data_IF_044329833597
#
_entry.id   IF_044329833597
#
_cell.length_a   1.000
_cell.length_b   1.000
_cell.length_c   1.000
_cell.angle_alpha   90.00
_cell.angle_beta   90.00
_cell.angle_gamma   90.00
#
_symmetry.space_group_name_H-M   'P 1'
#
loop_
_entity.id
_entity.type
_entity.pdbx_description
1 polymer ?
#
# COMPACT_ATOMS: atom_id res chain seq x y z
N UNK A 1 79.92 2.78 11.23
CA UNK A 1 78.96 2.27 12.05
C UNK A 1 77.75 3.55 12.87
N UNK A 2 76.95 3.49 12.26
CA UNK A 2 76.00 4.42 12.51
C UNK A 2 74.66 4.20 12.11
N UNK A 3 73.48 4.58 13.05
CA UNK A 3 72.11 3.72 13.00
C UNK A 3 71.21 4.25 11.90
N UNK A 4 69.87 3.50 11.66
CA UNK A 4 68.87 3.82 11.66
C UNK A 4 68.01 3.52 10.49
N UNK A 5 66.30 2.84 11.11
CA UNK A 5 65.10 2.65 10.05
C UNK A 5 64.78 2.58 9.05
N UNK A 6 64.68 1.51 8.77
CA UNK A 6 63.85 0.25 7.42
C UNK A 6 61.98 0.75 7.84
N UNK A 7 61.44 1.38 6.72
CA UNK A 7 60.05 1.52 6.66
C UNK A 7 58.75 0.39 7.75
N UNK A 8 58.21 1.50 8.36
CA UNK A 8 56.83 1.12 8.62
C UNK A 8 55.86 0.90 7.70
N UNK A 9 55.36 -0.12 6.78
CA UNK A 9 54.38 -0.13 6.05
C UNK A 9 52.62 -0.34 6.53
N UNK A 10 52.42 0.33 6.78
CA UNK A 10 50.91 -0.11 7.56
C UNK A 10 50.41 -0.49 6.31
N UNK A 11 49.57 -1.67 6.52
CA UNK A 11 48.93 -2.66 6.06
C UNK A 11 47.48 -2.02 6.46
N UNK A 12 46.83 -0.98 5.72
CA UNK A 12 45.82 -1.03 5.81
C UNK A 12 44.67 -1.39 5.27
N UNK A 13 44.30 -2.94 5.99
CA UNK A 13 42.91 -3.55 5.82
C UNK A 13 41.41 -2.63 5.51
N UNK A 14 41.30 -2.90 4.50
CA UNK A 14 40.18 -2.04 3.88
C UNK A 14 39.48 -2.93 4.23
N UNK A 15 38.39 -2.77 5.40
CA UNK A 15 37.29 -3.83 5.30
C UNK A 15 35.91 -3.10 4.51
N UNK A 16 35.44 -3.10 3.65
CA UNK A 16 34.23 -2.90 3.05
C UNK A 16 32.93 -3.41 3.50
N UNK A 17 32.86 -1.65 4.02
CA UNK A 17 31.33 -1.93 5.49
C UNK A 17 30.47 -2.26 4.09
N UNK A 18 29.78 -3.72 4.09
CA UNK A 18 28.48 -3.78 3.49
C UNK A 18 27.43 -3.54 4.01
N UNK A 19 27.05 -2.03 3.42
CA UNK A 19 26.00 -1.55 4.13
C UNK A 19 24.84 -2.07 3.36
N UNK A 20 24.18 -2.86 3.68
CA UNK A 20 22.80 -3.12 3.49
C UNK A 20 21.84 -2.10 2.98
N UNK A 21 22.48 -2.36 1.38
CA UNK A 21 21.36 -1.34 0.39
C UNK A 21 19.85 -1.89 1.32
N UNK A 22 19.49 -1.18 2.20
CA UNK A 22 17.82 -1.09 2.76
C UNK A 22 17.42 -0.30 1.78
N UNK A 23 16.22 -1.18 0.45
CA UNK A 23 15.44 -1.52 -0.13
C UNK A 23 15.08 -0.25 0.28
N UNK A 24 14.56 0.81 -0.54
CA UNK A 24 14.01 2.05 0.37
C UNK A 24 12.30 2.08 -0.48
N UNK A 25 11.82 1.44 0.44
CA UNK A 25 10.27 1.29 0.47
C UNK A 25 10.01 2.35 1.06
N UNK A 26 8.86 2.91 0.37
CA UNK A 26 7.60 3.96 0.74
C UNK A 26 8.08 3.65 2.29
N UNK A 27 8.06 4.87 2.71
CA UNK A 27 8.18 4.80 4.82
C UNK A 27 6.57 4.31 5.15
N UNK A 28 7.40 3.27 6.19
CA UNK A 28 6.73 2.05 6.80
C UNK A 28 5.59 3.08 7.51
N UNK A 29 4.34 2.51 7.52
CA UNK A 29 3.07 3.01 8.35
C UNK A 29 3.56 3.45 9.63
N UNK A 30 4.37 2.51 10.58
CA UNK A 30 4.92 2.68 11.82
C UNK A 30 5.81 4.46 11.27
N UNK A 31 6.87 4.59 10.44
CA UNK A 31 7.70 5.93 10.37
C UNK A 31 6.52 6.93 10.19
N UNK A 32 5.69 6.71 9.06
CA UNK A 32 4.56 7.97 9.11
C UNK A 32 3.49 7.87 10.41
N UNK A 33 3.49 6.85 11.22
CA UNK A 33 3.09 7.10 12.36
C UNK A 33 3.78 7.90 13.84
N UNK A 34 4.95 7.37 13.80
CA UNK A 34 5.66 7.97 14.65
C UNK A 34 6.26 9.68 14.94
N UNK A 35 6.46 9.96 12.87
CA UNK A 35 7.14 11.03 12.59
C UNK A 35 6.03 12.25 12.95
N UNK A 36 4.82 11.73 13.42
CA UNK A 36 3.20 12.15 12.63
C UNK A 36 3.23 13.16 11.70
N UNK A 37 3.71 12.37 10.29
CA UNK A 37 3.44 12.64 9.04
C UNK A 37 1.98 12.85 8.22
N UNK A 38 1.82 14.09 8.66
CA UNK A 38 0.44 13.97 7.59
C UNK A 38 0.23 14.03 6.39
N UNK A 39 1.53 14.50 5.67
CA UNK A 39 1.36 14.24 4.00
C UNK A 39 2.76 14.30 3.43
N UNK A 40 2.49 13.28 2.26
CA UNK A 40 3.81 13.09 1.39
C UNK A 40 3.31 13.60 0.02
N UNK A 41 4.35 14.15 -0.62
CA UNK A 41 4.80 14.47 -2.10
C UNK A 41 6.04 13.57 -2.79
N UNK A 42 5.39 12.98 -3.45
CA UNK A 42 6.61 12.07 -4.53
C UNK A 42 6.99 12.51 -5.73
N UNK A 43 7.71 13.01 -5.85
CA UNK A 43 8.21 13.91 -7.07
C UNK A 43 9.41 12.81 -7.76
N UNK A 44 8.65 12.97 -9.36
CA UNK A 44 10.07 12.27 -10.05
C UNK A 44 10.64 13.60 -11.59
N UNK A 45 12.10 13.56 -11.61
CA UNK A 45 12.77 13.92 -12.14
C UNK A 45 12.95 13.58 -13.42
N UNK A 46 12.44 13.90 -14.60
CA UNK A 46 12.81 13.39 -15.93
C UNK A 46 13.52 14.66 -16.83
N UNK A 47 14.62 14.22 -17.26
CA UNK A 47 15.34 15.38 -18.75
C UNK A 47 15.30 16.42 -18.06
N UNK A 48 15.89 16.84 -16.58
CA UNK A 48 16.00 18.13 -16.04
C UNK A 48 14.23 18.63 -15.69
N UNK A 49 13.53 17.71 -15.58
CA UNK A 49 11.98 18.53 -15.29
C UNK A 49 11.42 17.66 -14.03
N UNK A 50 11.34 18.57 -13.04
CA UNK A 50 10.28 17.86 -12.02
C UNK A 50 9.24 18.19 -12.09
N UNK A 51 8.31 16.63 -12.06
CA UNK A 51 6.68 16.74 -11.71
C UNK A 51 6.27 16.18 -10.35
N UNK A 52 5.47 15.92 -10.41
CA UNK A 52 4.36 15.92 -9.01
C UNK A 52 4.22 14.25 -9.49
N UNK A 53 4.68 13.18 -8.90
CA UNK A 53 4.19 11.36 -8.74
C UNK A 53 2.95 11.23 -8.71
N UNK A 54 3.21 11.49 -7.27
CA UNK A 54 2.21 11.00 -5.92
C UNK A 54 1.58 11.97 -4.98
N UNK A 55 0.53 11.84 -4.18
CA UNK A 55 0.52 12.76 -3.26
C UNK A 55 -0.34 11.71 -2.52
N UNK A 56 0.22 11.81 -0.86
CA UNK A 56 -0.81 11.23 0.12
C UNK A 56 -0.88 11.71 1.27
N UNK A 57 -2.53 11.75 1.88
CA UNK A 57 -2.52 12.31 3.31
C UNK A 57 -2.70 11.60 4.51
N UNK A 58 -2.10 11.03 5.01
CA UNK A 58 -2.49 10.52 6.34
C UNK A 58 -3.32 10.71 7.65
N UNK A 59 -4.02 9.69 8.21
CA UNK A 59 -4.09 9.56 9.52
C UNK A 59 -3.11 10.23 10.63
N UNK A 60 -3.67 10.00 11.89
CA UNK A 60 -2.77 10.00 13.27
C UNK A 60 -2.26 8.71 13.70
N UNK A 61 -2.79 7.67 12.77
CA UNK A 61 -2.36 6.50 13.05
C UNK A 61 -1.56 5.67 11.83
N UNK A 62 -1.17 6.57 11.14
CA UNK A 62 -0.02 6.02 9.67
C UNK A 62 -1.26 6.37 8.55
N UNK A 63 -2.18 5.74 8.74
CA UNK A 63 -2.89 5.43 7.66
C UNK A 63 -3.58 6.15 6.71
N UNK A 64 -3.36 6.14 5.18
CA UNK A 64 -3.12 6.47 4.00
C UNK A 64 -5.12 6.96 4.23
N UNK A 65 -5.19 8.78 4.27
CA UNK A 65 -6.68 8.90 3.91
C UNK A 65 -7.25 9.16 2.55
N UNK A 66 -5.82 10.07 1.81
CA UNK A 66 -6.20 10.18 0.49
C UNK A 66 -5.21 9.69 -0.13
N UNK A 67 -4.84 9.62 -1.79
CA UNK A 67 -3.83 9.62 -2.44
C UNK A 67 -4.43 10.14 -3.59
N UNK A 68 -3.80 11.02 -4.62
CA UNK A 68 -3.64 11.19 -5.73
C UNK A 68 -2.82 10.90 -6.50
N UNK A 69 -2.73 10.52 -7.88
CA UNK A 69 -1.61 9.99 -9.03
C UNK A 69 -2.07 10.73 -9.38
N UNK A 70 -0.76 11.31 -10.25
CA UNK A 70 -0.42 12.16 -11.29
C UNK A 70 0.11 11.51 -12.72
N UNK A 71 -0.23 11.87 -13.49
CA UNK A 71 0.48 11.63 -14.93
C UNK A 71 2.20 12.23 -15.39
N UNK A 72 2.63 11.99 -16.50
CA UNK A 72 3.88 12.46 -16.81
C UNK A 72 3.63 13.60 -16.79
N UNK A 73 2.65 14.43 -17.27
CA UNK A 73 2.29 16.02 -17.58
C UNK A 73 2.23 16.56 -15.74
N UNK A 74 2.19 15.86 -15.12
CA UNK A 74 2.21 16.36 -13.55
C UNK A 74 0.50 16.76 -13.63
N UNK A 75 -0.43 16.47 -14.08
CA UNK A 75 -1.44 16.58 -14.04
C UNK A 75 -2.70 15.28 -12.86
N UNK A 76 -3.42 15.35 -12.64
CA UNK A 76 -4.18 14.57 -11.86
C UNK A 76 -4.44 13.20 -12.88
N UNK A 77 -4.75 12.17 -12.71
CA UNK A 77 -4.58 11.14 -13.21
C UNK A 77 -6.01 10.04 -12.40
N UNK A 78 -5.91 10.36 -11.00
CA UNK A 78 -6.89 9.57 -9.97
C UNK A 78 -6.24 10.29 -8.77
N UNK A 79 -7.74 10.17 -8.27
CA UNK A 79 -8.24 10.40 -7.07
C UNK A 79 -8.90 9.45 -5.85
N UNK A 80 -8.04 8.83 -4.82
CA UNK A 80 -8.36 7.83 -4.20
C UNK A 80 -8.64 8.46 -2.51
N UNK A 81 -9.71 7.59 -2.11
CA UNK A 81 -9.90 8.36 -0.65
C UNK A 81 -10.54 6.79 0.28
N UNK A 82 -9.85 6.69 1.86
CA UNK A 82 -9.98 5.75 2.12
C UNK A 82 -10.79 5.91 3.44
N UNK A 83 -11.77 5.20 4.31
CA UNK A 83 -12.27 5.20 5.40
C UNK A 83 -11.50 3.63 6.46
N UNK A 84 -11.53 3.60 7.81
CA UNK A 84 -11.18 2.69 8.45
C UNK A 84 -12.02 2.91 9.61
N UNK A 85 -12.32 1.30 10.06
CA UNK A 85 -13.13 1.04 11.08
C UNK A 85 -12.10 1.15 12.54
N UNK A 86 -12.71 0.71 13.65
CA UNK A 86 -12.14 0.71 14.80
C UNK A 86 -11.43 -0.05 15.36
N UNK A 87 -10.86 -1.34 14.41
CA UNK A 87 -10.07 -2.60 14.58
C UNK A 87 -8.89 -1.63 13.77
N UNK A 88 -8.72 -0.75 13.07
CA UNK A 88 -8.13 0.12 12.30
C UNK A 88 -7.32 -0.30 10.89
N UNK A 89 -8.98 -1.22 10.45
CA UNK A 89 -8.96 -1.50 9.48
C UNK A 89 -9.76 -1.17 7.96
N UNK A 90 -9.25 -1.60 6.50
CA UNK A 90 -10.21 -0.34 5.68
C UNK A 90 -11.54 -0.79 5.58
N UNK A 91 -12.48 -0.05 5.98
CA UNK A 91 -13.57 0.22 5.93
C UNK A 91 -14.36 0.28 4.27
N UNK A 92 -13.83 1.29 4.17
CA UNK A 92 -14.36 1.75 2.80
C UNK A 92 -13.32 2.44 1.09
N UNK A 93 -13.02 2.22 0.30
CA UNK A 93 -12.35 2.89 -0.94
C UNK A 93 -12.78 3.63 -1.68
N UNK A 94 -12.69 4.73 -2.15
CA UNK A 94 -13.60 5.60 -3.43
C UNK A 94 -12.57 5.87 -4.20
N UNK A 95 -12.39 5.29 -5.60
CA UNK A 95 -11.77 6.46 -6.44
C UNK A 95 -12.76 7.21 -7.54
N UNK A 96 -11.82 7.93 -7.71
CA UNK A 96 -12.38 9.62 -8.42
C UNK A 96 -11.99 9.49 -10.01
N UNK A 97 -11.81 10.23 -10.83
CA UNK A 97 -11.17 10.71 -11.64
C UNK A 97 -10.89 12.26 -12.00
N UNK A 98 -10.11 12.49 -12.96
CA UNK A 98 -9.14 14.00 -13.10
C UNK A 98 -10.17 14.72 -12.70
N UNK A 99 -11.72 15.03 -12.79
CA UNK A 99 -12.49 15.63 -12.41
C UNK A 99 -13.13 15.81 -11.03
N UNK A 100 -12.68 14.92 -10.75
CA UNK A 100 -13.38 14.60 -9.12
C UNK A 100 -14.36 13.91 -9.00
N UNK A 101 -14.87 13.08 -10.55
CA UNK A 101 -15.93 12.32 -10.45
C UNK A 101 -15.43 10.84 -10.15
N UNK A 102 -16.93 10.37 -9.34
CA UNK A 102 -16.46 8.93 -8.54
C UNK A 102 -17.08 8.43 -9.52
N UNK A 103 -15.96 6.91 -9.48
CA UNK A 103 -15.61 6.18 -10.66
C UNK A 103 -15.85 4.76 -10.00
N UNK A 104 -15.41 4.74 -9.04
CA UNK A 104 -15.91 3.12 -8.38
C UNK A 104 -15.70 3.41 -6.51
N UNK A 105 -16.72 2.52 -5.92
CA UNK A 105 -16.34 2.18 -4.35
C UNK A 105 -16.04 1.33 -4.20
N UNK A 106 -15.51 0.64 -3.12
CA UNK A 106 -15.41 -0.31 -1.96
C UNK A 106 -15.75 -0.59 -0.88
N UNK A 107 -16.05 -1.19 -0.54
CA UNK A 107 -16.82 -1.57 1.40
C UNK A 107 -16.25 -2.83 1.87
N UNK A 108 -15.51 -2.80 2.74
CA UNK A 108 -15.15 -4.17 3.84
C UNK A 108 -15.47 -4.54 4.76
N UNK A 109 -16.00 -5.69 4.95
CA UNK A 109 -16.80 -6.21 6.53
C UNK A 109 -15.35 -7.42 6.77
N UNK A 110 -15.64 -7.63 8.30
CA UNK A 110 -14.47 -8.17 9.25
C UNK A 110 -15.06 -8.92 9.68
N UNK A 111 -14.68 -10.23 10.29
CA UNK A 111 -15.10 -11.49 11.20
C UNK A 111 -14.90 -11.09 12.34
N UNK A 112 -15.24 -11.68 13.42
CA UNK A 112 -14.86 -11.64 14.55
C UNK A 112 -13.83 -11.40 15.19
N UNK A 113 -12.69 -12.38 14.22
CA UNK A 113 -11.23 -12.95 14.19
C UNK A 113 -10.65 -11.81 13.65
N UNK A 114 -11.03 -10.17 13.39
CA UNK A 114 -10.34 -9.53 12.68
C UNK A 114 -9.82 -9.70 11.20
N UNK A 115 -10.18 -10.51 9.87
CA UNK A 115 -10.41 -11.45 9.17
C UNK A 115 -11.30 -10.52 8.15
N UNK A 116 -10.89 -10.29 6.79
CA UNK A 116 -12.08 -10.02 5.84
C UNK A 116 -12.78 -11.14 5.57
N UNK A 117 -13.90 -10.67 5.54
CA UNK A 117 -14.67 -11.66 5.43
C UNK A 117 -15.95 -11.68 4.55
N UNK A 118 -16.11 -10.19 3.79
CA UNK A 118 -16.64 -9.77 2.66
C UNK A 118 -16.06 -8.91 2.04
N UNK A 119 -16.29 -8.38 0.38
CA UNK A 119 -15.99 -7.13 -0.19
C UNK A 119 -16.98 -6.72 -1.15
N UNK A 120 -17.81 -5.36 -1.30
CA UNK A 120 -18.53 -5.34 -1.97
C UNK A 120 -17.98 -4.06 -3.08
N UNK A 121 -18.43 -4.51 -4.36
CA UNK A 121 -17.53 -3.39 -5.59
C UNK A 121 -19.15 -2.89 -6.22
N UNK A 122 -19.17 -1.15 -6.40
CA UNK A 122 -19.98 -0.61 -6.78
C UNK A 122 -19.24 0.27 -7.66
N UNK A 123 -20.61 0.41 -8.60
CA UNK A 123 -19.91 1.80 -9.85
C UNK A 123 -19.97 3.05 -9.19
N UNK A 124 -19.86 4.03 -10.41
CA UNK A 124 -19.36 5.40 -9.97
C UNK A 124 -21.16 5.93 -9.71
N UNK A 125 -22.06 5.00 -9.81
CA UNK A 125 -23.22 5.64 -9.19
C UNK A 125 -23.94 5.08 -7.85
N UNK A 126 -23.09 4.24 -7.41
CA UNK A 126 -23.02 3.11 -6.11
C UNK A 126 -23.69 2.18 -6.34
N UNK A 127 -24.25 2.18 -7.51
CA UNK A 127 -24.93 0.91 -7.95
C UNK A 127 -23.97 -0.46 -7.77
N UNK A 128 -24.59 -1.44 -6.92
CA UNK A 128 -23.65 -3.03 -6.44
C UNK A 128 -22.81 -3.23 -8.03
N UNK A 129 -22.23 -3.54 -8.36
CA UNK A 129 -21.36 -4.75 -9.47
C UNK A 129 -21.08 -6.04 -9.13
N UNK A 130 -20.43 -6.21 -8.04
CA UNK A 130 -20.35 -7.50 -7.46
C UNK A 130 -19.97 -7.34 -6.02
N UNK A 131 -20.31 -8.65 -5.00
CA UNK A 131 -20.03 -9.14 -3.72
C UNK A 131 -18.98 -10.50 -3.72
N UNK A 132 -18.27 -10.39 -2.96
CA UNK A 132 -17.25 -11.38 -2.39
C UNK A 132 -17.15 -11.51 -0.72
N UNK A 133 -17.68 -13.22 -1.03
CA UNK A 133 -17.66 -13.40 0.45
C UNK A 133 -16.27 -14.50 0.74
N UNK A 134 -15.68 -13.84 2.00
CA UNK A 134 -14.04 -15.30 2.15
C UNK A 134 -14.92 -15.87 3.52
N UNK A 135 -14.03 -17.20 3.21
CA UNK A 135 -14.64 -18.70 4.07
C UNK A 135 -13.41 -19.18 4.75
N UNK A 136 -13.03 -19.47 5.94
CA UNK A 136 -11.63 -19.74 6.56
C UNK A 136 -11.69 -21.65 7.11
N UNK A 137 -10.81 -21.92 7.31
CA UNK A 137 -10.44 -23.42 7.46
C UNK A 137 -10.02 -23.02 9.40
N UNK A 138 -10.06 -24.60 9.65
CA UNK A 138 -9.81 -24.52 11.29
C UNK A 138 -8.74 -23.99 11.73
N UNK A 139 -7.52 -23.09 11.19
CA UNK A 139 -6.40 -22.62 11.20
C UNK A 139 -6.62 -20.78 11.15
N UNK A 140 -7.94 -20.52 10.85
CA UNK A 140 -8.28 -19.04 10.11
C UNK A 140 -7.68 -19.17 9.26
N UNK A 141 -7.06 -19.83 8.25
CA UNK A 141 -6.45 -19.27 6.90
C UNK A 141 -7.50 -19.24 5.73
N UNK A 142 -7.33 -18.59 5.19
CA UNK A 142 -8.69 -18.46 3.78
C UNK A 142 -8.76 -19.71 2.86
N UNK A 143 -9.52 -20.17 3.03
CA UNK A 143 -10.40 -21.54 2.37
C UNK A 143 -10.94 -21.55 1.08
N UNK A 144 -11.89 -20.40 1.12
CA UNK A 144 -12.31 -20.22 -0.16
C UNK A 144 -12.82 -18.26 -0.39
N UNK A 145 -12.81 -17.69 -1.68
CA UNK A 145 -13.43 -16.76 -2.05
C UNK A 145 -14.41 -17.16 -3.00
N UNK A 146 -15.94 -16.87 -2.56
CA UNK A 146 -17.06 -16.75 -3.49
C UNK A 146 -17.42 -15.25 -4.20
N UNK A 147 -17.70 -15.37 -5.47
CA UNK A 147 -17.81 -14.15 -5.73
C UNK A 147 -19.03 -14.18 -6.53
N UNK A 148 -19.79 -13.33 -6.37
CA UNK A 148 -21.33 -13.24 -6.93
C UNK A 148 -21.79 -11.61 -8.11
N UNK A 149 -22.06 -11.92 -8.30
CA UNK A 149 -22.72 -10.96 -9.44
C UNK A 149 -23.82 -9.86 -8.62
N UNK A 150 -24.17 -8.79 -9.34
CA UNK A 150 -25.52 -7.94 -8.56
C UNK A 150 -26.33 -8.39 -8.15
N UNK A 151 -26.98 -9.56 -8.81
CA UNK A 151 -28.21 -10.13 -8.46
C UNK A 151 -28.05 -11.26 -7.99
N UNK A 152 -27.00 -11.69 -7.19
CA UNK A 152 -26.51 -12.76 -6.13
C UNK A 152 -26.08 -14.10 -7.12
N UNK A 153 -25.97 -13.87 -8.36
CA UNK A 153 -26.08 -15.25 -8.98
C UNK A 153 -24.14 -15.48 -8.61
N UNK A 154 -23.83 -17.02 -8.51
CA UNK A 154 -21.89 -16.97 -8.11
C UNK A 154 -21.73 -17.73 -9.43
N UNK A 155 -20.65 -16.43 -9.79
CA UNK A 155 -19.90 -15.93 -10.64
C UNK A 155 -18.73 -17.11 -10.39
N UNK A 156 -18.06 -16.65 -9.76
CA UNK A 156 -16.40 -17.26 -9.25
C UNK A 156 -16.17 -18.15 -8.03
N UNK A 157 -15.77 -18.96 -8.06
CA UNK A 157 -15.77 -19.93 -6.77
C UNK A 157 -13.75 -19.88 -6.83
N UNK A 158 -12.97 -19.24 -5.81
CA UNK A 158 -11.51 -19.39 -5.76
C UNK A 158 -11.34 -19.80 -4.41
N UNK A 159 -10.39 -21.43 -4.10
CA UNK A 159 -9.94 -21.89 -3.62
C UNK A 159 -8.46 -21.83 -3.11
N UNK A 160 -8.30 -21.81 -1.87
CA UNK A 160 -6.53 -21.69 -1.47
C UNK A 160 -6.48 -23.04 -0.63
N UNK A 161 -4.69 -24.09 -1.32
CA UNK A 161 -4.78 -24.83 -0.52
C UNK A 161 -3.40 -24.65 -0.21
N UNK A 162 -2.61 -25.05 1.30
CA UNK A 162 -1.74 -25.29 1.31
C UNK A 162 -0.97 -26.30 1.94
N UNK A 163 0.25 -26.24 1.64
CA UNK A 163 1.45 -27.55 2.31
C UNK A 163 2.14 -26.97 3.39
N UNK A 164 2.35 -27.87 4.39
CA UNK A 164 3.39 -27.66 5.66
C UNK A 164 3.94 -28.75 5.16
#
# INVERSE_FOLDING_TARGET
MYIYQNNVMKSILLMLVFIPQFLVFAQSKKDIKNNKVKSVTENISKEGKTIKDAFYRYDKNGNILEEINYDDLGKIKERITYKYNNINEKSEKVSFDATGKQTAKETYKYNDDEEKSEENIYNGNNILVSRSVYSFNNKGLRKDKKTFDAKGTLIQTKTYQYEY
#
